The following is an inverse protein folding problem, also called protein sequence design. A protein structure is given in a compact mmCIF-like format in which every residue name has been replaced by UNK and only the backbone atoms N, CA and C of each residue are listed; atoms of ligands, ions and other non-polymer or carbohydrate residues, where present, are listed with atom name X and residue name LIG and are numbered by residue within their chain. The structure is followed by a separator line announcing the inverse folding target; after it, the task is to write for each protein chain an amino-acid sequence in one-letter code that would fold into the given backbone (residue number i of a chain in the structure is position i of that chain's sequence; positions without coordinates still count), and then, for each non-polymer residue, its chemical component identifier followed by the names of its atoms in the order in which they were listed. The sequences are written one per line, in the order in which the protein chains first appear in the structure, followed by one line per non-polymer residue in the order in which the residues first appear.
data_IF_546123000614
#
_entry.id   IF_546123000614
#
_cell.length_a   1.000
_cell.length_b   1.000
_cell.length_c   1.000
_cell.angle_alpha   90.00
_cell.angle_beta   90.00
_cell.angle_gamma   90.00
#
_symmetry.space_group_name_H-M   'P 1'
#
loop_
_entity.id
_entity.type
_entity.pdbx_description
1 polymer ?
#
# COMPACT_ATOMS: atom_id res chain seq x y z
N UNK A 1 22.63 8.24 -0.83
CA UNK A 1 21.43 8.72 -0.32
C UNK A 1 21.21 10.40 -0.87
N UNK A 2 22.46 11.41 -0.77
CA UNK A 2 22.49 12.46 -1.16
C UNK A 2 21.93 12.68 -2.89
N UNK A 3 22.65 11.95 -3.83
CA UNK A 3 22.45 11.83 -4.93
C UNK A 3 21.16 11.37 -5.73
N UNK A 4 20.63 10.04 -4.79
CA UNK A 4 19.14 10.16 -5.37
C UNK A 4 18.07 10.88 -4.70
N UNK A 5 18.18 12.02 -3.66
CA UNK A 5 17.15 13.05 -3.40
C UNK A 5 16.97 14.12 -4.25
N UNK A 6 18.98 14.20 -4.64
CA UNK A 6 18.55 15.49 -5.87
C UNK A 6 18.17 14.76 -6.90
N UNK A 7 18.01 13.34 -6.99
CA UNK A 7 17.26 13.20 -8.87
C UNK A 7 15.77 13.00 -8.82
N UNK A 8 15.07 13.13 -7.27
CA UNK A 8 14.38 12.87 -7.05
C UNK A 8 13.68 14.57 -7.33
N UNK A 9 13.99 15.67 -6.95
CA UNK A 9 14.35 17.49 -7.40
C UNK A 9 14.36 17.32 -8.49
N UNK A 10 15.00 16.72 -9.23
CA UNK A 10 15.26 17.19 -10.92
C UNK A 10 14.48 16.30 -11.81
N UNK A 11 13.59 15.12 -11.25
CA UNK A 11 12.44 14.95 -12.17
C UNK A 11 11.11 15.48 -12.39
N UNK A 12 11.40 16.58 -11.76
CA UNK A 12 10.04 17.60 -11.65
C UNK A 12 10.39 18.91 -13.00
N UNK A 13 11.38 18.68 -13.44
CA UNK A 13 11.62 19.99 -13.83
C UNK A 13 12.31 19.58 -15.52
N UNK A 14 12.66 19.05 -16.12
CA UNK A 14 12.22 18.70 -17.87
C UNK A 14 11.25 19.09 -18.85
N UNK A 15 10.70 20.05 -18.96
CA UNK A 15 10.63 20.16 -20.30
C UNK A 15 11.11 21.85 -20.54
N UNK A 16 12.50 22.25 -21.52
CA UNK A 16 12.75 23.34 -21.96
C UNK A 16 14.16 23.98 -21.37
N UNK A 17 14.61 24.26 -22.68
CA UNK A 17 16.32 24.89 -22.60
C UNK A 17 16.77 25.47 -21.76
N UNK A 18 18.16 26.18 -21.55
CA UNK A 18 18.37 26.90 -20.29
C UNK A 18 18.70 28.31 -21.13
N UNK A 19 18.89 29.29 -19.96
CA UNK A 19 19.86 30.40 -19.61
C UNK A 19 20.05 30.86 -17.94
N UNK A 20 21.10 31.12 -17.79
CA UNK A 20 21.73 31.24 -16.40
C UNK A 20 21.51 32.66 -15.54
N UNK A 21 20.88 32.30 -14.41
CA UNK A 21 21.35 33.22 -13.15
C UNK A 21 21.33 32.21 -11.78
N UNK A 22 22.24 32.02 -11.26
CA UNK A 22 22.80 31.53 -9.94
C UNK A 22 21.92 32.67 -9.20
N UNK A 23 21.41 32.19 -8.36
CA UNK A 23 21.31 32.69 -6.50
C UNK A 23 19.94 32.32 -5.96
N UNK A 24 20.29 31.89 -4.31
CA UNK A 24 18.92 31.45 -3.14
C UNK A 24 18.71 30.15 -3.12
N UNK A 25 19.78 29.41 -2.62
CA UNK A 25 19.30 28.29 -1.62
C UNK A 25 18.57 29.23 -0.67
N UNK A 26 17.44 29.14 -0.54
CA UNK A 26 16.60 29.56 0.38
C UNK A 26 15.16 29.00 0.37
N UNK A 27 14.83 28.13 1.23
CA UNK A 27 12.94 27.33 1.58
C UNK A 27 12.93 26.07 0.83
N UNK A 28 13.74 25.20 0.84
CA UNK A 28 13.17 23.96 1.05
C UNK A 28 12.39 23.78 1.94
N UNK A 29 11.03 23.85 1.94
CA UNK A 29 10.01 23.51 2.97
C UNK A 29 10.21 22.02 3.26
N UNK A 30 10.78 22.27 4.74
CA UNK A 30 11.02 20.88 5.41
C UNK A 30 10.36 20.00 5.39
N UNK A 31 9.20 19.55 4.67
CA UNK A 31 8.25 18.24 4.59
C UNK A 31 8.19 17.69 6.05
N UNK A 32 7.12 17.98 6.94
CA UNK A 32 7.26 17.36 8.16
C UNK A 32 7.14 15.47 8.01
N UNK A 33 8.40 15.16 8.55
CA UNK A 33 8.10 14.14 8.69
C UNK A 33 7.53 13.15 9.04
N UNK A 34 6.64 12.35 8.43
CA UNK A 34 5.69 11.30 8.96
C UNK A 34 6.13 9.81 9.33
N UNK A 35 5.45 9.04 10.49
CA UNK A 35 5.34 7.62 10.98
C UNK A 35 5.56 6.68 9.19
N UNK A 36 4.42 6.42 8.53
CA UNK A 36 4.01 5.94 7.40
C UNK A 36 3.14 6.66 7.05
N UNK A 37 2.19 6.05 5.56
CA UNK A 37 1.70 6.28 4.69
C UNK A 37 0.75 5.38 3.87
N UNK A 38 -0.13 4.88 4.54
CA UNK A 38 -0.87 3.31 4.03
C UNK A 38 -2.07 3.80 2.96
N UNK A 39 -1.48 3.76 1.91
CA UNK A 39 -2.60 3.49 0.51
C UNK A 39 -3.32 2.11 0.38
N UNK A 40 -4.93 2.67 0.52
CA UNK A 40 -5.63 1.28 0.56
C UNK A 40 -5.95 1.08 -0.87
N UNK A 41 -6.31 0.49 -1.61
CA UNK A 41 -6.02 0.79 -3.07
C UNK A 41 -7.46 -0.47 -3.39
N UNK A 42 -8.21 0.93 -4.04
CA UNK A 42 -9.90 0.59 -4.59
C UNK A 42 -9.66 0.84 -5.77
N UNK A 43 -11.65 0.80 -6.02
CA UNK A 43 -12.19 1.18 -7.10
C UNK A 43 -13.24 2.18 -7.76
N UNK A 44 -13.41 2.94 -8.98
CA UNK A 44 -14.55 3.77 -8.88
C UNK A 44 -15.89 3.32 -7.90
N UNK A 45 -16.12 1.90 -7.92
CA UNK A 45 -17.27 1.36 -7.94
C UNK A 45 -17.51 0.58 -6.40
N UNK A 46 -16.34 1.08 -6.05
CA UNK A 46 -15.93 0.23 -4.44
C UNK A 46 -16.53 1.04 -2.92
N UNK A 47 -17.61 1.89 -3.58
CA UNK A 47 -17.72 2.89 -2.44
C UNK A 47 -18.31 1.91 -1.34
N UNK A 48 -19.04 0.91 -1.15
CA UNK A 48 -19.41 0.65 0.27
C UNK A 48 -17.84 -1.11 0.53
N UNK A 49 -17.60 -0.68 0.30
CA UNK A 49 -15.88 -1.19 0.52
C UNK A 49 -15.49 -0.42 1.55
N UNK A 50 -15.39 1.29 0.74
CA UNK A 50 -14.63 2.17 1.25
C UNK A 50 -15.54 2.28 3.05
N UNK A 51 -16.60 2.35 2.91
CA UNK A 51 -17.36 2.50 4.03
C UNK A 51 -17.76 1.75 5.20
N UNK A 52 -17.04 0.59 4.69
CA UNK A 52 -17.17 -0.92 5.64
C UNK A 52 -15.73 -0.72 6.51
N UNK A 53 -15.02 -0.32 5.69
CA UNK A 53 -13.45 0.23 5.68
C UNK A 53 -13.52 1.53 7.39
N UNK A 54 -14.58 2.57 6.93
CA UNK A 54 -14.35 3.83 8.04
C UNK A 54 -15.22 3.40 9.06
N UNK A 55 -16.38 2.36 8.66
CA UNK A 55 -17.46 2.01 9.94
C UNK A 55 -16.32 1.74 10.89
N UNK A 56 -15.23 0.77 10.16
CA UNK A 56 -14.46 -0.49 11.21
C UNK A 56 -12.80 0.29 12.01
N UNK A 57 -12.12 -0.52 11.10
CA UNK A 57 -10.61 0.20 11.81
C UNK A 57 -10.36 1.20 11.01
N UNK A 58 -10.52 1.79 9.82
CA UNK A 58 -10.13 3.26 9.09
C UNK A 58 -10.70 4.94 10.20
N UNK A 59 -9.88 5.45 11.17
CA UNK A 59 -10.24 6.65 11.40
C UNK A 59 -11.20 7.37 10.42
N UNK A 60 -12.31 8.45 11.22
CA UNK A 60 -12.68 9.09 10.25
C UNK A 60 -12.77 10.63 11.00
N UNK A 61 -13.04 11.60 9.97
CA UNK A 61 -12.73 13.32 10.91
C UNK A 61 -11.50 13.63 10.94
N UNK A 62 -11.96 13.80 12.52
CA UNK A 62 -11.34 15.01 13.46
C UNK A 62 -10.37 13.25 13.93
N UNK A 63 -10.79 12.33 14.42
CA UNK A 63 -10.28 11.28 14.67
C UNK A 63 -8.88 11.02 13.60
N UNK A 64 -9.13 10.65 12.55
CA UNK A 64 -8.09 10.65 11.30
C UNK A 64 -7.17 11.89 11.08
N UNK A 65 -7.65 13.00 11.36
CA UNK A 65 -6.71 13.99 11.51
C UNK A 65 -5.85 14.08 12.86
N UNK A 66 -6.28 13.68 13.88
CA UNK A 66 -5.46 13.48 15.37
C UNK A 66 -4.62 12.24 14.91
N UNK A 67 -4.82 11.22 14.42
CA UNK A 67 -3.71 10.02 13.28
C UNK A 67 -2.65 10.74 12.77
N UNK A 68 -2.87 11.73 11.96
CA UNK A 68 -1.93 12.45 10.75
C UNK A 68 -1.28 13.67 11.74
N UNK A 69 -1.88 14.14 12.79
CA UNK A 69 -1.05 14.84 13.44
C UNK A 69 -0.31 14.65 15.07
N UNK A 70 -0.73 13.72 15.33
CA UNK A 70 -0.05 13.27 16.43
C UNK A 70 0.94 12.12 16.20
N UNK A 71 0.52 11.32 15.61
CA UNK A 71 1.13 9.69 15.21
C UNK A 71 1.78 9.98 13.86
N UNK A 72 1.46 10.79 13.31
CA UNK A 72 2.39 11.18 11.81
C UNK A 72 1.56 9.26 10.84
N UNK A 73 0.75 9.22 11.17
CA UNK A 73 0.14 8.15 10.21
C UNK A 73 -0.60 8.73 9.34
N UNK A 74 -0.72 8.58 7.84
CA UNK A 74 -1.42 9.21 6.79
C UNK A 74 -2.23 7.99 6.25
N UNK A 75 -3.14 8.17 6.28
CA UNK A 75 -4.13 7.04 5.86
C UNK A 75 -4.85 7.18 4.50
N UNK A 76 -4.87 6.96 3.12
CA UNK A 76 -5.53 7.63 2.27
C UNK A 76 -6.30 6.21 1.21
N UNK A 77 -7.68 6.31 0.63
CA UNK A 77 -7.96 5.26 -0.33
C UNK A 77 -7.35 5.97 -1.68
N UNK A 78 -6.90 5.23 -2.38
CA UNK A 78 -5.74 5.27 -3.37
C UNK A 78 -6.98 5.21 -4.89
N UNK A 79 -7.13 6.21 -5.73
CA UNK A 79 -8.16 6.38 -6.42
C UNK A 79 -7.20 6.76 -7.79
N UNK A 80 -7.63 5.82 -8.23
CA UNK A 80 -7.56 6.52 -10.41
C UNK A 80 -8.54 7.81 -10.34
N UNK A 81 -9.04 7.94 -12.05
CA UNK A 81 -10.62 7.86 -12.44
C UNK A 81 -10.87 7.67 -13.83
N UNK A 82 -12.13 7.91 -14.09
CA UNK A 82 -12.39 7.02 -15.22
C UNK A 82 -11.87 7.16 -16.48
N UNK A 83 -12.48 6.54 -17.70
CA UNK A 83 -11.95 6.84 -18.88
C UNK A 83 -12.58 8.01 -19.60
N UNK A 84 -13.59 8.33 -18.97
CA UNK A 84 -14.27 9.33 -19.25
C UNK A 84 -14.55 10.26 -18.46
N UNK A 85 -13.67 11.70 -18.62
CA UNK A 85 -13.71 12.88 -17.51
C UNK A 85 -15.03 13.03 -17.23
N UNK A 86 -15.42 13.55 -15.70
CA UNK A 86 -16.57 13.93 -15.75
C UNK A 86 -17.80 13.31 -15.77
N UNK A 87 -17.71 11.85 -15.72
CA UNK A 87 -18.53 10.61 -16.36
C UNK A 87 -19.37 10.66 -14.38
N UNK A 88 -20.38 9.71 -14.35
CA UNK A 88 -21.25 9.26 -13.19
C UNK A 88 -20.04 9.29 -11.97
N UNK A 89 -19.31 8.24 -12.48
CA UNK A 89 -18.46 7.33 -12.06
C UNK A 89 -17.20 8.63 -10.73
N UNK A 90 -16.96 9.39 -11.53
CA UNK A 90 -16.13 10.52 -11.21
C UNK A 90 -16.50 11.68 -9.72
N UNK A 91 -18.33 12.24 -10.88
CA UNK A 91 -18.86 12.66 -10.02
C UNK A 91 -19.18 12.18 -8.25
N UNK A 92 -19.17 10.39 -8.50
CA UNK A 92 -19.58 10.17 -6.92
C UNK A 92 -18.14 10.42 -6.28
N UNK A 93 -17.10 9.78 -6.43
CA UNK A 93 -16.15 10.13 -6.17
C UNK A 93 -15.80 11.70 -5.32
N UNK A 94 -16.14 12.64 -6.23
CA UNK A 94 -16.26 13.89 -5.85
C UNK A 94 -16.74 14.57 -4.96
N UNK A 95 -18.18 13.68 -4.76
CA UNK A 95 -18.88 14.17 -3.53
C UNK A 95 -18.66 13.19 -2.69
N UNK A 96 -18.08 11.83 -2.61
CA UNK A 96 -17.63 11.47 -1.66
C UNK A 96 -16.14 12.05 -0.80
N UNK A 97 -15.56 12.60 -1.80
CA UNK A 97 -14.18 13.91 -0.99
C UNK A 97 -14.48 14.55 -0.33
N UNK A 98 -16.00 15.37 -0.78
CA UNK A 98 -15.62 16.31 -0.12
C UNK A 98 -16.66 16.18 1.22
N UNK A 99 -16.92 14.85 0.98
CA UNK A 99 -17.86 14.66 2.34
C UNK A 99 -16.84 13.99 3.27
N UNK A 100 -15.66 12.94 3.26
CA UNK A 100 -14.87 12.67 3.86
C UNK A 100 -13.29 12.96 3.57
N UNK A 101 -13.08 13.27 2.75
CA UNK A 101 -11.50 14.13 2.55
C UNK A 101 -10.40 13.15 2.75
N UNK A 102 -10.93 12.23 2.40
CA UNK A 102 -9.79 11.03 2.70
C UNK A 102 -9.03 10.31 1.41
N UNK A 103 -9.09 10.32 0.43
CA UNK A 103 -8.63 10.29 -1.05
C UNK A 103 -7.09 10.58 -1.32
N UNK A 104 -6.65 9.77 -2.09
CA UNK A 104 -5.44 10.18 -2.55
C UNK A 104 -5.57 9.88 -4.28
N UNK A 105 -6.17 11.02 -5.07
CA UNK A 105 -6.45 10.62 -6.43
C UNK A 105 -4.54 10.80 -7.30
N UNK A 106 -5.05 9.65 -8.33
CA UNK A 106 -3.84 9.51 -9.34
C UNK A 106 -4.16 9.71 -10.33
N UNK A 107 -3.17 9.97 -11.05
CA UNK A 107 -3.39 10.69 -12.78
C UNK A 107 -3.27 9.30 -13.77
N UNK A 108 -4.58 8.49 -13.04
CA UNK A 108 -4.60 7.12 -13.43
C UNK A 108 -6.31 6.59 -14.01
N UNK A 109 -6.50 6.33 -15.48
CA UNK A 109 -7.28 5.72 -15.57
C UNK A 109 -7.97 4.32 -14.68
N UNK A 110 -8.84 3.83 -14.02
CA UNK A 110 -8.94 2.50 -13.66
C UNK A 110 -9.41 1.94 -14.84
N UNK A 111 -9.18 0.47 -14.43
CA UNK A 111 -9.15 -0.60 -15.61
C UNK A 111 -8.95 -1.59 -15.17
N UNK A 112 -9.54 -3.24 -15.73
CA UNK A 112 -9.14 -4.19 -15.75
C UNK A 112 -8.28 -4.47 -16.49
N UNK A 113 -6.60 -4.94 -15.21
CA UNK A 113 -5.31 -5.48 -15.83
C UNK A 113 -4.38 -4.08 -14.94
N UNK A 114 -4.59 -3.09 -14.95
CA UNK A 114 -3.90 -1.70 -14.50
C UNK A 114 -3.12 -1.82 -13.18
N UNK A 115 -3.39 -2.76 -11.91
CA UNK A 115 -3.47 -2.94 -10.98
C UNK A 115 -1.81 -2.35 -10.39
N UNK A 116 -1.28 -3.49 -11.21
CA UNK A 116 0.34 -3.28 -11.24
C UNK A 116 0.77 -1.87 -11.78
N UNK A 117 0.09 -1.11 -12.66
CA UNK A 117 0.81 -0.02 -12.44
C UNK A 117 0.05 1.02 -11.47
N UNK A 118 -1.17 1.00 -11.27
CA UNK A 118 -1.84 2.08 -10.04
C UNK A 118 -0.99 1.57 -8.87
N UNK A 119 -0.21 0.76 -8.43
CA UNK A 119 0.28 0.38 -7.66
C UNK A 119 1.76 1.02 -7.52
N UNK A 120 2.28 1.34 -8.71
CA UNK A 120 3.86 1.63 -9.07
C UNK A 120 3.27 3.15 -8.55
N UNK A 121 2.33 3.92 -9.59
CA UNK A 121 1.90 5.50 -8.74
C UNK A 121 1.56 5.76 -8.06
N UNK A 122 1.11 4.80 -6.89
CA UNK A 122 0.80 4.92 -5.95
C UNK A 122 2.28 5.40 -4.85
N UNK A 123 3.29 4.12 -5.35
CA UNK A 123 3.70 4.66 -4.21
C UNK A 123 5.10 6.09 -4.68
N UNK A 124 4.96 6.04 -6.20
CA UNK A 124 5.56 7.27 -6.52
C UNK A 124 4.93 8.84 -6.23
N UNK A 125 3.88 8.76 -5.96
CA UNK A 125 2.95 10.03 -5.65
C UNK A 125 2.82 10.04 -4.40
N UNK A 126 3.07 8.88 -3.27
CA UNK A 126 2.63 9.11 -2.11
C UNK A 126 4.31 9.41 -1.44
N UNK A 127 5.57 8.75 -2.30
CA UNK A 127 7.17 9.30 -2.18
C UNK A 127 6.77 10.53 -2.64
N UNK A 128 6.53 11.38 -2.93
CA UNK A 128 6.62 12.31 -3.69
C UNK A 128 5.95 14.01 -3.38
N UNK A 129 4.66 12.90 -2.45
CA UNK A 129 3.99 14.11 -1.53
C UNK A 129 4.18 13.91 -0.15
N UNK A 130 4.53 12.83 0.36
CA UNK A 130 4.83 12.58 1.82
C UNK A 130 6.47 12.30 2.32
N UNK A 131 6.94 12.75 2.87
CA UNK A 131 8.14 12.51 3.27
C UNK A 131 7.50 11.63 5.14
N UNK A 132 7.90 10.46 4.75
CA UNK A 132 7.18 8.92 5.48
C UNK A 132 8.62 7.73 5.48
N UNK A 133 8.32 7.19 7.46
CA UNK A 133 9.40 5.96 7.21
C UNK A 133 9.45 4.82 6.35
N UNK A 134 8.16 4.81 6.48
CA UNK A 134 7.31 3.64 5.83
C UNK A 134 6.78 4.10 4.39
N UNK A 135 5.78 2.95 3.77
CA UNK A 135 5.08 2.94 2.50
C UNK A 135 4.60 1.83 2.81
N UNK A 136 2.71 2.05 2.88
CA UNK A 136 2.37 0.82 2.81
C UNK A 136 0.95 0.97 1.64
N UNK A 137 0.75 -0.15 1.04
CA UNK A 137 -0.22 -0.88 0.52
C UNK A 137 -1.35 -1.68 1.28
N UNK A 138 -2.38 -1.72 1.17
CA UNK A 138 -3.72 -2.22 1.59
C UNK A 138 -4.66 -2.53 0.62
N UNK A 139 -5.30 -3.59 0.67
CA UNK A 139 -6.59 -3.65 -0.52
C UNK A 139 -7.46 -3.70 0.38
N UNK A 140 -8.33 -2.85 -0.74
CA UNK A 140 -10.12 -2.44 0.13
C UNK A 140 -10.87 -3.69 0.80
N UNK A 141 -10.28 -5.04 0.63
CA UNK A 141 -11.31 -5.84 1.46
C UNK A 141 -10.19 -6.60 2.77
N UNK A 142 -9.51 -6.10 3.00
CA UNK A 142 -8.65 -6.74 4.15
C UNK A 142 -8.51 -5.71 5.54
N UNK A 143 -9.34 -6.63 7.00
CA UNK A 143 -9.02 -5.83 7.78
C UNK A 143 -7.60 -5.71 8.55
N UNK A 144 -7.04 -4.58 9.19
CA UNK A 144 -6.36 -4.21 9.68
C UNK A 144 -6.13 -3.43 11.21
N UNK A 145 -5.49 -3.98 12.08
CA UNK A 145 -4.86 -3.29 13.23
C UNK A 145 -3.86 -2.56 13.44
N UNK A 146 -4.54 -1.35 13.37
CA UNK A 146 -3.71 -0.56 13.33
C UNK A 146 -2.40 -0.04 13.96
N UNK A 147 -2.29 -0.08 15.26
CA UNK A 147 -1.43 -0.81 16.33
C UNK A 147 -0.36 -1.36 16.34
N UNK A 148 -0.69 -2.79 16.13
CA UNK A 148 -0.14 -4.42 15.64
C UNK A 148 0.87 -3.34 14.48
N UNK A 149 0.41 -2.98 13.35
CA UNK A 149 1.01 -2.99 12.16
C UNK A 149 1.95 -1.33 12.31
N UNK A 150 1.81 -0.77 13.38
CA UNK A 150 2.52 0.65 13.68
C UNK A 150 3.66 0.20 14.91
N UNK A 151 3.54 -1.09 15.49
CA UNK A 151 4.66 -1.77 16.93
C UNK A 151 5.42 -2.30 15.73
N UNK A 152 4.93 -3.05 14.28
CA UNK A 152 5.91 -4.00 13.62
C UNK A 152 6.52 -3.34 12.67
N UNK A 153 5.93 -2.16 11.90
CA UNK A 153 7.00 -1.29 11.46
C UNK A 153 8.31 -0.65 12.69
N UNK A 154 7.47 0.10 13.55
CA UNK A 154 8.81 0.71 14.43
C UNK A 154 9.78 -0.11 14.81
N UNK A 155 9.72 -1.58 14.71
CA UNK A 155 10.21 -2.31 15.26
C UNK A 155 11.93 -2.53 13.94
N UNK A 156 11.46 -1.72 13.00
CA UNK A 156 12.31 -2.21 11.57
C UNK A 156 12.70 -0.79 11.29
N UNK A 157 12.77 0.68 12.37
CA UNK A 157 13.11 1.89 11.89
C UNK A 157 14.45 2.19 11.55
N UNK A 158 15.21 1.28 12.06
CA UNK A 158 16.43 1.45 12.24
C UNK A 158 17.23 0.90 10.48
N UNK A 159 16.35 0.02 10.10
CA UNK A 159 16.77 -0.70 9.08
C UNK A 159 16.57 0.14 7.30
N UNK A 160 17.69 0.37 6.65
CA UNK A 160 17.33 1.33 5.69
C UNK A 160 16.31 0.80 4.73
N UNK A 161 16.51 -0.41 4.09
CA UNK A 161 16.26 -1.09 2.91
C UNK A 161 15.79 -2.19 3.33
N UNK A 162 14.14 -2.28 3.63
CA UNK A 162 13.06 -3.43 3.91
C UNK A 162 11.83 -3.03 3.85
N UNK A 163 11.56 -4.41 2.80
CA UNK A 163 10.29 -4.90 2.11
C UNK A 163 9.54 -6.18 3.42
N UNK A 164 8.63 -5.84 3.92
CA UNK A 164 7.77 -6.67 5.32
C UNK A 164 6.43 -6.89 4.65
N UNK A 165 6.22 -8.04 5.04
CA UNK A 165 4.90 -8.61 4.47
C UNK A 165 4.74 -10.24 4.93
N UNK A 166 3.70 -10.80 4.69
CA UNK A 166 3.92 -12.21 4.71
C UNK A 166 4.41 -13.12 3.48
N UNK A 167 5.32 -13.41 3.48
CA UNK A 167 6.45 -13.97 2.35
C UNK A 167 6.33 -14.75 1.67
N UNK A 168 5.51 -15.15 0.32
CA UNK A 168 5.26 -16.21 -0.31
C UNK A 168 5.60 -16.60 -1.38
N UNK A 169 5.86 -18.25 -1.66
CA UNK A 169 6.37 -18.37 -3.41
C UNK A 169 5.25 -19.24 -3.71
N UNK A 170 5.13 -19.36 -4.87
CA UNK A 170 4.06 -20.07 -5.74
C UNK A 170 4.14 -20.02 -7.25
N UNK A 171 3.74 -21.36 -7.73
CA UNK A 171 4.20 -21.66 -9.21
C UNK A 171 3.95 -20.52 -10.13
N UNK A 172 4.55 -20.40 -10.99
CA UNK A 172 4.49 -19.29 -12.31
C UNK A 172 3.07 -19.62 -12.65
N UNK A 173 2.09 -18.91 -13.20
CA UNK A 173 0.87 -18.98 -13.49
C UNK A 173 0.89 -18.92 -15.14
N UNK A 174 1.58 -20.45 -15.89
CA UNK A 174 1.91 -20.11 -17.46
C UNK A 174 0.12 -20.40 -18.46
N UNK A 175 -0.12 -20.93 -17.76
CA UNK A 175 -1.52 -21.57 -18.28
C UNK A 175 -2.76 -20.75 -19.06
N UNK A 176 -3.04 -21.13 -20.32
CA UNK A 176 -4.17 -20.22 -20.62
C UNK A 176 -5.22 -20.41 -20.01
N UNK A 177 -6.06 -19.11 -19.41
CA UNK A 177 -7.27 -19.44 -19.40
C UNK A 177 -7.21 -19.09 -16.98
N UNK A 178 -6.33 -19.08 -16.76
CA UNK A 178 -6.18 -19.01 -15.57
C UNK A 178 -5.77 -17.35 -15.02
N UNK A 179 -6.92 -17.10 -13.68
CA UNK A 179 -6.52 -15.24 -13.66
C UNK A 179 -4.84 -14.93 -13.24
N UNK A 180 -4.70 -14.17 -13.80
CA UNK A 180 -3.49 -13.88 -13.68
C UNK A 180 -2.24 -14.66 -14.41
N UNK A 181 -2.79 -15.40 -15.76
CA UNK A 181 -1.59 -15.66 -16.65
C UNK A 181 -0.36 -15.15 -16.65
N UNK A 182 0.73 -15.04 -16.69
CA UNK A 182 2.13 -14.57 -17.22
C UNK A 182 2.25 -15.05 -18.38
N UNK A 183 1.83 -13.84 -19.19
CA UNK A 183 2.32 -14.27 -20.65
C UNK A 183 4.03 -14.42 -21.12
N UNK A 184 4.49 -13.75 -19.88
CA UNK A 184 6.16 -13.80 -20.00
C UNK A 184 6.85 -15.07 -19.07
N UNK A 185 5.73 -15.29 -18.78
CA UNK A 185 6.47 -16.51 -17.65
C UNK A 185 7.33 -17.69 -17.46
N UNK A 186 8.34 -17.52 -18.95
CA UNK A 186 9.28 -17.70 -19.41
C UNK A 186 10.78 -17.20 -18.75
N UNK A 187 10.42 -15.71 -18.16
CA UNK A 187 11.45 -15.29 -17.68
C UNK A 187 11.61 -15.34 -16.05
N UNK A 188 10.96 -16.73 -16.05
CA UNK A 188 10.90 -17.15 -14.13
C UNK A 188 11.44 -18.37 -14.70
N UNK A 189 12.40 -18.93 -15.58
CA UNK A 189 12.92 -20.05 -15.68
C UNK A 189 11.93 -21.18 -16.64
N UNK A 190 12.31 -22.10 -16.31
CA UNK A 190 11.43 -23.61 -16.85
C UNK A 190 10.00 -23.79 -16.11
N UNK A 191 9.66 -24.38 -17.05
CA UNK A 191 8.33 -25.22 -16.47
C UNK A 191 7.88 -26.12 -14.93
N UNK A 192 7.68 -26.15 -14.24
CA UNK A 192 7.34 -26.32 -12.94
C UNK A 192 8.33 -25.19 -11.45
N UNK A 193 9.11 -23.89 -12.55
CA UNK A 193 9.86 -22.84 -11.51
C UNK A 193 8.29 -22.26 -10.77
N UNK A 194 8.57 -21.78 -9.64
CA UNK A 194 8.21 -20.88 -9.04
C UNK A 194 8.23 -19.44 -9.05
N UNK A 195 7.61 -18.63 -9.03
CA UNK A 195 8.05 -17.19 -8.68
C UNK A 195 8.96 -16.89 -7.37
N UNK A 196 9.69 -15.74 -7.78
CA UNK A 196 10.70 -15.71 -6.34
C UNK A 196 9.79 -15.25 -5.49
N UNK A 197 10.70 -15.18 -4.11
CA UNK A 197 9.99 -14.70 -2.83
C UNK A 197 9.25 -13.19 -3.11
N UNK A 198 7.98 -12.74 -2.51
CA UNK A 198 7.32 -11.69 -2.84
C UNK A 198 6.62 -11.72 -1.63
N UNK A 199 5.79 -10.34 -1.05
CA UNK A 199 5.03 -9.98 0.06
C UNK A 199 3.69 -10.56 -0.48
N UNK A 200 2.58 -11.51 0.09
CA UNK A 200 1.36 -11.66 -0.26
C UNK A 200 0.52 -10.00 -0.39
N UNK A 201 -0.10 -9.46 -1.36
CA UNK A 201 -0.77 -8.40 -2.07
C UNK A 201 -2.04 -8.03 -1.22
N UNK A 202 -2.07 -8.71 -0.38
CA UNK A 202 -3.29 -8.14 0.74
C UNK A 202 -2.86 -6.54 1.55
N UNK A 203 -1.65 -6.97 2.26
CA UNK A 203 -0.79 -5.96 2.70
C UNK A 203 1.15 -6.16 2.73
N UNK A 204 1.66 -5.34 1.98
CA UNK A 204 2.61 -5.26 2.57
C UNK A 204 3.26 -3.44 2.44
N UNK A 205 4.39 -3.55 3.80
CA UNK A 205 4.97 -2.04 3.51
C UNK A 205 6.59 -1.98 3.31
N UNK A 206 7.22 -1.10 2.53
CA UNK A 206 8.35 -0.66 2.31
C UNK A 206 9.20 0.28 3.07
N UNK A 207 10.60 0.77 3.45
CA UNK A 207 10.96 1.58 3.78
C UNK A 207 11.26 2.95 3.23
N UNK A 208 11.74 4.17 3.42
CA UNK A 208 11.40 5.44 2.20
C UNK A 208 12.72 5.26 1.23
N UNK A 209 13.63 4.47 1.64
CA UNK A 209 14.62 4.32 0.68
C UNK A 209 14.28 3.73 -0.83
N UNK A 210 13.27 2.82 -0.49
CA UNK A 210 12.86 1.53 -1.29
C UNK A 210 11.59 2.52 -2.47
N UNK A 211 10.69 3.19 -1.45
CA UNK A 211 9.73 4.14 -1.94
C UNK A 211 10.13 5.25 -2.81
N UNK A 212 11.89 5.86 -2.32
CA UNK A 212 12.64 6.70 -3.19
C UNK A 212 13.26 5.80 -4.00
N UNK A 213 13.43 4.57 -4.36
CA UNK A 213 14.07 3.98 -5.61
C UNK A 213 13.21 3.56 -6.27
N UNK A 214 11.62 3.30 -5.87
CA UNK A 214 10.13 3.47 -6.61
C UNK A 214 10.17 4.64 -7.49
N UNK A 215 10.04 5.81 -6.91
CA UNK A 215 9.89 6.80 -7.31
C UNK A 215 10.74 7.43 -8.78
N UNK A 216 12.30 7.09 -8.46
CA UNK A 216 13.28 7.72 -9.13
C UNK A 216 13.28 6.50 -10.59
N UNK A 217 13.09 5.43 -10.39
CA UNK A 217 13.18 4.17 -11.32
C UNK A 217 11.94 3.59 -12.18
N UNK A 218 10.71 4.78 -11.56
CA UNK A 218 9.32 4.27 -12.15
C UNK A 218 9.07 3.86 -13.71
N UNK A 219 10.15 4.80 -14.56
CA UNK A 219 10.02 4.32 -16.35
C UNK A 219 10.49 3.00 -16.44
N UNK A 220 11.37 2.64 -15.77
CA UNK A 220 11.61 1.21 -16.37
C UNK A 220 11.62 -0.22 -15.18
N UNK A 221 10.86 0.51 -14.00
CA UNK A 221 9.97 -0.44 -13.43
C UNK A 221 9.34 -1.66 -13.91
N UNK A 222 9.25 -2.89 -14.47
CA UNK A 222 8.78 -3.30 -15.12
C UNK A 222 7.24 -4.11 -14.39
N UNK A 223 6.37 -4.28 -15.07
CA UNK A 223 5.25 -4.99 -14.58
C UNK A 223 4.52 -6.18 -15.25
N UNK A 224 4.36 -7.35 -14.13
CA UNK A 224 3.99 -8.56 -14.96
C UNK A 224 2.29 -8.70 -14.46
N UNK A 225 1.53 -9.54 -14.63
CA UNK A 225 0.32 -9.92 -14.48
C UNK A 225 -0.43 -9.63 -13.41
N UNK A 226 0.60 -10.14 -12.51
CA UNK A 226 0.16 -10.27 -11.00
C UNK A 226 0.80 -8.69 -9.93
N UNK A 227 0.09 -8.18 -9.57
CA UNK A 227 1.09 -7.21 -8.60
C UNK A 227 1.75 -7.15 -7.68
N UNK A 228 1.57 -8.52 -6.86
CA UNK A 228 2.35 -8.97 -5.79
C UNK A 228 3.83 -9.23 -6.44
N UNK A 229 3.45 -10.01 -7.53
CA UNK A 229 5.04 -10.35 -8.13
C UNK A 229 6.06 -9.33 -8.83
N UNK A 230 4.46 -8.11 -9.57
CA UNK A 230 5.68 -6.85 -10.17
C UNK A 230 6.40 -6.37 -9.23
N UNK A 231 5.75 -5.98 -7.71
CA UNK A 231 6.10 -4.82 -6.58
C UNK A 231 7.55 -5.97 -6.26
N UNK A 232 7.33 -7.20 -6.03
CA UNK A 232 8.42 -8.19 -5.25
C UNK A 232 9.97 -7.86 -6.27
N UNK A 233 9.56 -7.91 -7.83
CA UNK A 233 10.42 -7.71 -8.71
C UNK A 233 11.21 -6.54 -8.52
N UNK A 234 10.84 -5.47 -8.38
CA UNK A 234 11.56 -4.58 -8.21
C UNK A 234 12.55 -4.51 -6.99
N UNK A 235 12.65 -5.19 -6.30
CA UNK A 235 13.88 -5.45 -5.37
C UNK A 235 14.60 -6.62 -5.12
N UNK A 236 14.62 -7.52 -6.12
CA UNK A 236 15.24 -8.87 -6.15
C UNK A 236 16.53 -8.69 -6.80
N UNK A 237 16.96 -7.82 -7.29
CA UNK A 237 18.36 -7.55 -7.65
C UNK A 237 18.85 -6.66 -6.92
N UNK A 238 18.44 -5.91 -5.74
CA UNK A 238 18.60 -5.41 -4.79
C UNK A 238 19.10 -5.81 -3.41
N UNK A 239 19.84 -5.23 -2.30
CA UNK A 239 20.58 -5.79 -1.06
C UNK A 239 19.24 -5.23 0.02
N UNK A 240 18.34 -5.80 -0.45
CA UNK A 240 16.66 -5.28 0.36
C UNK A 240 16.74 -6.57 1.59
N UNK A 241 16.17 -6.14 2.80
CA UNK A 241 15.70 -7.10 3.97
C UNK A 241 14.90 -7.29 3.69
N UNK A 242 14.55 -9.02 3.11
CA UNK A 242 12.78 -9.37 3.41
C UNK A 242 12.41 -9.80 4.64
N UNK A 243 11.48 -9.40 4.66
CA UNK A 243 10.92 -9.39 6.36
C UNK A 243 9.30 -10.61 6.39
N UNK A 244 9.66 -11.37 6.90
CA UNK A 244 8.26 -12.08 6.75
C UNK A 244 8.13 -12.22 8.16
N UNK A 245 6.71 -11.50 8.07
CA UNK A 245 5.46 -11.19 9.24
C UNK A 245 4.51 -12.10 8.89
N UNK A 246 4.48 -13.31 9.33
CA UNK A 246 3.49 -13.96 9.44
C UNK A 246 2.17 -13.36 9.79
N UNK A 247 2.46 -12.31 11.04
CA UNK A 247 0.81 -11.77 11.53
C UNK A 247 0.57 -10.42 10.51
N UNK A 248 0.90 -10.52 9.15
CA UNK A 248 -0.12 -9.68 8.17
C UNK A 248 -0.68 -10.49 7.14
N UNK A 249 -1.10 -11.53 7.71
CA UNK A 249 -1.61 -12.89 6.90
C UNK A 249 -2.42 -13.94 7.22
N UNK A 250 -3.38 -13.01 8.39
CA UNK A 250 -4.24 -14.24 9.67
C UNK A 250 -5.46 -14.38 8.79
N UNK A 251 -5.84 -15.76 9.13
CA UNK A 251 -7.44 -15.88 8.46
C UNK A 251 -8.58 -15.76 9.32
N UNK A 252 -9.70 -15.22 8.55
CA UNK A 252 -10.68 -15.01 9.28
C UNK A 252 -11.29 -16.42 9.76
N UNK A 253 -11.30 -17.43 9.10
CA UNK A 253 -12.17 -18.88 9.35
C UNK A 253 -11.70 -19.77 9.57
N UNK A 254 -12.15 -21.08 10.56
CA UNK A 254 -12.24 -20.31 12.30
C UNK A 254 -10.91 -19.79 12.62
N UNK A 255 -10.72 -18.98 13.10
CA UNK A 255 -10.25 -17.64 13.35
C UNK A 255 -8.50 -18.17 14.00
N UNK A 256 -7.90 -18.19 12.81
CA UNK A 256 -6.28 -17.58 13.50
C UNK A 256 -6.43 -16.44 14.01
N UNK A 257 -6.67 -14.83 13.40
CA UNK A 257 -6.62 -13.97 14.40
C UNK A 257 -7.27 -14.17 15.95
N UNK A 258 -8.34 -14.69 16.05
CA UNK A 258 -8.11 -14.68 17.47
C UNK A 258 -7.72 -15.48 18.44
N UNK A 259 -7.27 -16.99 18.22
CA UNK A 259 -5.95 -17.74 18.38
C UNK A 259 -4.92 -16.79 18.96
N UNK A 260 -4.55 -16.13 17.44
CA UNK A 260 -2.89 -15.63 17.53
C UNK A 260 -3.32 -14.33 18.65
N UNK A 261 -4.19 -13.68 18.88
CA UNK A 261 -4.46 -12.18 19.46
C UNK A 261 -4.48 -13.53 21.31
N UNK A 262 -5.21 -14.29 21.55
CA UNK A 262 -5.15 -15.06 22.49
C UNK A 262 -3.68 -15.40 23.29
N UNK A 263 -2.64 -15.97 21.83
CA UNK A 263 -1.33 -16.41 22.20
C UNK A 263 -0.50 -15.23 22.11
N UNK A 264 -0.74 -13.77 22.19
CA UNK A 264 0.00 -12.42 22.91
C UNK A 264 0.77 -12.31 21.40
N UNK A 265 0.55 -13.12 20.58
CA UNK A 265 0.85 -12.37 18.97
C UNK A 265 0.15 -11.68 18.08
N UNK A 266 -0.63 -10.70 18.54
CA UNK A 266 -2.07 -10.50 17.68
C UNK A 266 -1.96 -9.98 16.22
N UNK A 267 -2.62 -10.16 15.21
CA UNK A 267 -2.83 -10.02 14.02
C UNK A 267 -2.41 -8.53 13.79
N UNK A 268 -1.59 -8.05 12.44
CA UNK A 268 -1.47 -6.85 11.86
C UNK A 268 -2.60 -6.72 10.84
N UNK A 269 -2.83 -7.72 10.35
CA UNK A 269 -3.88 -7.74 9.23
C UNK A 269 -4.51 -8.97 9.36
N UNK A 270 -5.78 -9.42 8.70
CA UNK A 270 -6.74 -10.42 8.68
C UNK A 270 -7.31 -10.58 7.32
N UNK A 271 -7.44 -11.53 6.54
CA UNK A 271 -8.32 -11.52 5.29
C UNK A 271 -8.72 -13.15 5.11
N UNK A 272 -9.38 -13.82 4.12
CA UNK A 272 -9.56 -15.24 3.82
C UNK A 272 -8.55 -15.56 2.49
N UNK A 273 -7.72 -16.46 2.37
CA UNK A 273 -6.99 -17.02 1.25
C UNK A 273 -7.98 -17.38 -0.03
N UNK A 274 -9.36 -18.00 0.50
CA UNK A 274 -9.93 -18.17 -1.03
C UNK A 274 -10.88 -17.45 -1.64
N UNK A 275 -10.74 -16.00 -1.43
CA UNK A 275 -11.37 -14.74 -2.02
C UNK A 275 -9.90 -13.87 -2.02
N UNK A 276 -8.44 -14.12 -1.64
CA UNK A 276 -7.61 -13.61 -1.44
C UNK A 276 -7.80 -12.03 -0.53
N UNK A 277 -8.83 -11.98 0.09
CA UNK A 277 -9.21 -11.17 0.92
C UNK A 277 -10.22 -11.23 1.77
N UNK A 278 -11.59 -10.26 2.25
CA UNK A 278 -12.59 -10.87 3.24
C UNK A 278 -13.39 -11.45 2.43
N UNK A 279 -13.64 -12.15 1.98
CA UNK A 279 -14.83 -12.88 1.22
C UNK A 279 -16.81 -12.35 1.71
N UNK A 280 -16.69 -11.66 1.11
CA UNK A 280 -17.75 -10.53 1.19
C UNK A 280 -17.94 -9.38 2.02
N UNK A 281 -17.17 -8.89 1.54
CA UNK A 281 -16.42 -7.83 2.68
C UNK A 281 -16.79 -6.95 3.44
N UNK A 282 -18.11 -6.68 2.10
CA UNK A 282 -19.18 -5.24 2.68
C UNK A 282 -19.91 -6.00 3.93
N UNK A 283 -19.97 -7.30 4.00
CA UNK A 283 -20.91 -7.60 4.84
C UNK A 283 -20.09 -8.24 5.35
N UNK A 284 -19.01 -8.73 6.22
CA UNK A 284 -17.99 -9.57 6.87
C UNK A 284 -17.20 -8.57 7.55
N UNK A 285 -16.97 -7.52 7.52
CA UNK A 285 -15.90 -6.34 7.72
C UNK A 285 -16.02 -6.13 9.14
N UNK A 286 -17.70 -5.75 9.44
CA UNK A 286 -17.94 -5.49 11.15
C UNK A 286 -17.48 -6.64 11.59
N UNK A 287 -18.09 -7.96 11.60
CA UNK A 287 -17.78 -9.24 12.17
C UNK A 287 -16.61 -9.59 12.28
N UNK A 288 -15.84 -9.38 11.92
CA UNK A 288 -14.28 -9.88 11.49
C UNK A 288 -13.74 -8.33 12.47
N UNK A 289 -14.05 -7.07 12.47
CA UNK A 289 -13.49 -6.40 13.10
C UNK A 289 -13.62 -6.61 14.66
N UNK A 290 -15.11 -6.73 14.76
CA UNK A 290 -15.56 -7.37 16.53
C UNK A 290 -14.52 -8.49 16.97
N UNK A 291 -13.89 -9.27 16.07
CA UNK A 291 -13.63 -10.75 16.33
C UNK A 291 -12.49 -10.27 16.37
N UNK A 292 -11.57 -9.88 15.07
CA UNK A 292 -9.97 -9.99 14.84
C UNK A 292 -9.36 -8.43 15.31
N UNK A 293 -10.02 -7.74 15.68
CA UNK A 293 -9.74 -6.15 16.14
C UNK A 293 -9.06 -5.56 17.23
N UNK A 294 -8.53 -4.94 17.07
CA UNK A 294 -7.85 -4.55 18.57
C UNK A 294 -9.03 -3.90 19.43
N UNK A 295 -9.03 -4.57 20.34
CA UNK A 295 -10.30 -4.75 21.53
C UNK A 295 -10.39 -3.18 22.03
N UNK A 296 -11.69 -2.56 21.86
CA UNK A 296 -12.29 -1.39 21.85
C UNK A 296 -11.62 -0.78 23.01
N UNK A 297 -10.20 -0.11 22.85
CA UNK A 297 -10.42 1.46 23.29
C UNK A 297 -8.58 1.30 22.32
N UNK A 298 -8.71 2.13 21.42
CA UNK A 298 -7.69 2.78 20.67
C UNK A 298 -7.33 3.76 21.62
N UNK A 299 -6.34 3.26 22.53
CA UNK A 299 -5.74 4.30 23.70
C UNK A 299 -4.81 4.63 23.11
N UNK A 300 -4.98 6.43 22.67
CA UNK A 300 -3.65 7.34 21.71
C UNK A 300 -2.40 7.06 22.63
N UNK A 301 -2.72 6.03 23.82
CA UNK A 301 -0.94 5.69 24.08
C UNK A 301 -0.91 4.32 24.00
N UNK A 302 -0.73 3.65 23.08
CA UNK A 302 -0.18 2.55 22.70
C UNK A 302 0.09 2.16 21.36
N UNK A 303 0.61 3.75 20.77
CA UNK A 303 0.98 4.02 19.66
C UNK A 303 2.77 4.88 19.97
N UNK A 304 3.48 4.36 20.38
CA UNK A 304 4.69 4.60 20.88
C UNK A 304 5.51 3.43 20.46
#
# INVERSE_FOLDING_TARGET
MQLAAARADKADSEEGSPMVTRSRTSGLNRRRKVFFVMGIITVLNGRKRRDSIRETWMPQGEELKRLEEEKGIIIRFVIGHSSTPDGSLDRAINAEEEQHKDFLHLNHIEGYHELSLKTRKYFSAATAKWDAEFYLKVDDDVHVNLGTVSSTLARHRSKPRVYIGCMKSGPVLAQKGVKYREPEHWKFGEEGNKYFRHAAGQIYAISKDLAIYILVNRHILHTYANEDVSFGSWFIGLDVEHIDDINLCCGTTPPDCEWKAQAGSPCGASFDWSCSGICKSTERMEEVHRRCGEGGKLRPNRIT
#
